data_IF_551597175791
#
_entry.id   IF_551597175791
#
_cell.length_a   1.000
_cell.length_b   1.000
_cell.length_c   1.000
_cell.angle_alpha   90.00
_cell.angle_beta   90.00
_cell.angle_gamma   90.00
#
_symmetry.space_group_name_H-M   'P 1'
#
loop_
_entity.id
_entity.type
_entity.pdbx_description
1 polymer ?
#
# COMPACT_ATOMS: atom_id res chain seq x y z
N UNK A 1 1.26 3.90 14.88
CA UNK A 1 1.14 2.70 13.49
C UNK A 1 0.27 3.67 12.24
N UNK A 2 1.06 3.72 11.46
CA UNK A 2 0.57 3.57 9.73
C UNK A 2 -0.80 2.83 9.22
N UNK A 3 -1.66 3.13 9.24
CA UNK A 3 -2.78 2.01 8.22
C UNK A 3 -2.95 2.41 7.41
N UNK A 4 -2.77 1.59 5.96
CA UNK A 4 -3.00 1.62 4.39
C UNK A 4 -4.23 0.94 4.13
N UNK A 5 -5.25 1.40 3.67
CA UNK A 5 -6.34 0.50 2.88
C UNK A 5 -6.27 1.06 1.62
N UNK A 6 -6.17 -0.15 0.95
CA UNK A 6 -6.49 -0.58 -0.87
C UNK A 6 -7.06 -1.08 -1.61
N UNK A 7 -7.80 -0.56 -2.90
CA UNK A 7 -8.91 -1.47 -3.15
C UNK A 7 -8.71 -1.06 -4.31
N UNK A 8 -8.92 -1.98 -5.63
CA UNK A 8 -9.05 -1.76 -6.91
C UNK A 8 -10.60 -2.09 -7.56
N UNK A 9 -10.88 -1.12 -8.31
CA UNK A 9 -12.15 -1.31 -8.76
C UNK A 9 -12.55 -1.18 -10.57
N UNK A 10 -13.20 -1.66 -10.71
CA UNK A 10 -13.65 -2.05 -12.46
C UNK A 10 -15.07 -1.76 -12.89
N UNK A 11 -15.64 -0.83 -13.19
CA UNK A 11 -17.55 -0.55 -13.86
C UNK A 11 -17.21 -1.79 -14.65
N UNK A 12 -18.87 -1.46 -14.88
CA UNK A 12 -19.32 -3.06 -16.03
C UNK A 12 -19.15 -1.66 -17.50
N UNK A 13 -18.42 -0.42 -17.45
CA UNK A 13 -18.19 0.08 -18.91
C UNK A 13 -16.64 -0.09 -18.93
N UNK A 14 -16.36 -0.92 -18.82
CA UNK A 14 -14.80 -1.14 -18.71
C UNK A 14 -13.68 -0.19 -17.76
N UNK A 15 -14.31 0.75 -17.43
CA UNK A 15 -13.45 1.97 -16.61
C UNK A 15 -12.58 1.51 -15.01
N UNK A 16 -11.31 1.30 -14.86
CA UNK A 16 -10.79 1.01 -13.99
C UNK A 16 -10.41 2.20 -12.97
N UNK A 17 -9.67 1.58 -11.68
CA UNK A 17 -9.01 2.51 -10.78
C UNK A 17 -8.68 2.06 -9.86
N UNK A 18 -7.71 2.86 -8.96
CA UNK A 18 -7.04 2.17 -7.60
C UNK A 18 -6.90 3.24 -6.32
N UNK A 19 -6.96 2.94 -5.18
CA UNK A 19 -6.95 3.99 -4.29
C UNK A 19 -6.12 3.32 -3.20
N UNK A 20 -5.84 4.35 -2.60
CA UNK A 20 -5.43 4.08 -1.13
C UNK A 20 -5.95 5.38 -0.19
N UNK A 21 -6.23 4.57 0.56
CA UNK A 21 -6.46 5.14 2.04
C UNK A 21 -5.79 5.11 3.35
N UNK A 22 -5.32 6.34 3.49
CA UNK A 22 -4.24 6.13 4.87
C UNK A 22 -4.86 6.89 6.04
N UNK A 23 -4.47 6.52 7.21
CA UNK A 23 -5.21 6.68 8.27
C UNK A 23 -3.93 6.39 9.72
N UNK A 24 -3.13 7.71 9.48
CA UNK A 24 -2.12 7.82 11.24
C UNK A 24 -2.86 8.03 12.40
N UNK A 25 -2.21 7.64 13.44
CA UNK A 25 -3.06 7.71 15.10
C UNK A 25 -3.03 8.85 15.42
N UNK A 26 -2.58 9.92 14.77
CA UNK A 26 -2.69 11.46 15.24
C UNK A 26 -4.10 12.14 14.13
N UNK A 27 -4.62 11.07 13.50
CA UNK A 27 -5.40 11.67 12.67
C UNK A 27 -5.29 11.99 11.38
N UNK A 28 -4.04 12.23 10.91
CA UNK A 28 -3.97 12.45 9.69
C UNK A 28 -4.18 11.65 8.82
N UNK A 29 -4.96 11.88 7.43
CA UNK A 29 -5.82 11.16 6.31
C UNK A 29 -5.32 11.94 4.79
N UNK A 30 -4.52 10.63 4.49
CA UNK A 30 -3.98 11.01 2.67
C UNK A 30 -5.17 9.92 2.13
N UNK A 31 -5.97 10.22 1.05
CA UNK A 31 -6.46 9.69 -0.31
C UNK A 31 -5.61 9.93 -1.42
N UNK A 32 -5.28 8.70 -1.95
CA UNK A 32 -4.95 8.66 -3.19
C UNK A 32 -5.87 7.76 -4.07
N UNK A 33 -6.18 8.53 -5.15
CA UNK A 33 -7.02 8.00 -6.42
C UNK A 33 -6.17 8.21 -7.53
N UNK A 34 -6.05 6.98 -8.09
CA UNK A 34 -5.80 7.07 -9.83
C UNK A 34 -6.25 6.54 -10.78
N UNK A 35 -6.29 6.58 -12.21
CA UNK A 35 -6.89 5.97 -13.20
C UNK A 35 -5.84 5.23 -13.86
N UNK A 36 -6.96 3.74 -13.67
CA UNK A 36 -6.14 3.20 -14.57
C UNK A 36 -6.58 2.97 -16.09
N UNK A 37 -5.46 2.30 -16.95
CA UNK A 37 -5.90 2.47 -18.04
C UNK A 37 -7.32 1.14 -18.31
N UNK A 38 -7.90 1.86 -19.28
CA UNK A 38 -9.33 0.66 -19.95
C UNK A 38 -9.18 -0.38 -20.08
N UNK A 39 -10.03 -1.16 -19.55
CA UNK A 39 -10.01 -2.68 -19.31
C UNK A 39 -9.04 -3.48 -18.48
N UNK A 40 -8.48 -3.02 -17.63
CA UNK A 40 -7.58 -3.55 -16.89
C UNK A 40 -8.08 -4.30 -16.20
N UNK A 41 -8.01 -5.34 -15.10
CA UNK A 41 -8.39 -6.79 -14.72
C UNK A 41 -8.42 -5.57 -13.30
N UNK A 42 -9.58 -5.89 -12.45
CA UNK A 42 -9.88 -6.01 -10.60
C UNK A 42 -8.29 -5.88 -9.85
N UNK A 43 -7.96 -7.60 -10.19
CA UNK A 43 -6.86 -7.82 -9.87
C UNK A 43 -5.24 -6.82 -10.08
N UNK A 44 -5.45 -6.58 -11.46
CA UNK A 44 -4.27 -5.81 -11.59
C UNK A 44 -4.43 -4.07 -10.90
N UNK A 45 -5.71 -3.77 -11.07
CA UNK A 45 -6.09 -2.74 -10.37
C UNK A 45 -5.43 -2.60 -8.59
N UNK A 46 -5.75 -3.80 -7.75
CA UNK A 46 -5.44 -4.16 -6.53
C UNK A 46 -4.42 -4.37 -6.66
N UNK A 47 -3.03 -4.76 -7.78
CA UNK A 47 -1.96 -4.36 -7.19
C UNK A 47 -1.49 -3.64 -7.46
N UNK A 48 -2.00 -2.17 -8.49
CA UNK A 48 -1.16 -0.99 -8.52
C UNK A 48 -1.91 -0.02 -7.78
N UNK A 49 -2.73 -0.48 -6.59
CA UNK A 49 -3.18 0.07 -5.11
C UNK A 49 -2.28 -0.34 -4.18
N UNK A 50 -2.10 -1.72 -3.85
CA UNK A 50 -0.85 -2.26 -2.97
C UNK A 50 0.96 -1.67 -3.53
N UNK A 51 1.10 -1.46 -4.57
CA UNK A 51 2.41 -1.16 -4.73
C UNK A 51 2.19 0.99 -4.53
N UNK A 52 1.17 1.69 -4.66
CA UNK A 52 0.85 3.26 -4.60
C UNK A 52 1.20 3.09 -2.86
N UNK A 53 0.21 2.36 -1.83
CA UNK A 53 0.75 2.30 -0.45
C UNK A 53 2.15 1.80 0.03
N UNK A 54 2.39 1.02 -0.87
CA UNK A 54 4.17 1.15 -0.58
C UNK A 54 4.94 2.06 -1.05
N UNK A 55 4.73 2.67 -2.21
CA UNK A 55 5.65 3.76 -2.56
C UNK A 55 5.30 5.11 -1.86
N UNK A 56 3.91 5.19 -1.06
CA UNK A 56 3.44 5.99 0.26
C UNK A 56 4.02 5.76 1.32
N UNK A 57 4.17 4.48 1.58
CA UNK A 57 4.94 4.09 2.81
C UNK A 57 6.34 4.57 2.68
N UNK A 58 6.90 4.01 2.04
CA UNK A 58 8.69 4.14 1.73
C UNK A 58 9.14 5.98 1.69
N UNK A 59 8.10 6.72 1.24
CA UNK A 59 7.97 8.25 1.26
C UNK A 59 8.38 8.54 2.06
N UNK A 60 7.05 8.34 2.89
CA UNK A 60 6.69 8.69 4.46
C UNK A 60 7.79 8.44 5.52
N UNK A 61 8.30 7.16 5.83
CA UNK A 61 9.82 6.72 6.15
C UNK A 61 11.03 8.16 5.33
N UNK A 62 11.09 8.19 4.32
CA UNK A 62 12.49 9.08 4.09
C UNK A 62 12.23 10.63 3.77
N UNK A 63 10.95 11.07 3.98
CA UNK A 63 10.33 12.32 4.48
C UNK A 63 11.13 13.10 5.31
N UNK A 64 12.71 13.79 5.04
CA UNK A 64 13.01 14.74 5.96
C UNK A 64 12.29 16.46 5.66
N UNK A 65 11.56 16.25 4.84
CA UNK A 65 10.23 17.64 4.52
C UNK A 65 9.48 17.53 4.33
N UNK A 66 8.16 16.49 5.15
CA UNK A 66 7.15 16.47 5.59
C UNK A 66 6.84 17.40 6.56
N UNK A 67 6.12 17.89 6.84
CA UNK A 67 6.33 18.70 8.20
C UNK A 67 6.51 17.79 9.36
N UNK A 68 7.54 17.82 10.12
CA UNK A 68 7.27 17.47 11.24
C UNK A 68 6.59 18.19 12.29
N UNK A 69 5.67 17.39 12.81
CA UNK A 69 5.14 18.01 13.95
C UNK A 69 6.64 18.25 15.33
N UNK A 70 6.29 19.01 15.56
CA UNK A 70 7.08 19.42 16.73
C UNK A 70 7.92 17.88 17.33
N UNK A 71 9.78 18.02 17.56
CA UNK A 71 10.22 17.19 17.54
C UNK A 71 9.59 15.71 18.70
N UNK A 72 8.42 15.40 18.11
CA UNK A 72 7.93 14.09 19.23
C UNK A 72 8.04 13.06 18.48
N UNK A 73 9.00 12.63 18.34
CA UNK A 73 9.34 10.81 18.22
C UNK A 73 8.63 9.72 18.24
N UNK A 74 7.48 9.98 17.51
CA UNK A 74 6.33 8.90 17.70
C UNK A 74 6.22 7.87 16.52
N UNK A 75 7.23 8.60 15.50
CA UNK A 75 6.92 7.51 13.99
C UNK A 75 8.25 7.17 13.87
N UNK A 76 9.32 6.97 14.20
CA UNK A 76 10.40 6.43 13.94
C UNK A 76 10.88 5.06 14.24
N UNK A 77 9.55 4.13 14.99
CA UNK A 77 9.10 2.81 15.08
C UNK A 77 7.83 2.27 15.22
N UNK A 78 7.22 3.34 14.51
CA UNK A 78 5.82 3.08 14.06
C UNK A 78 5.65 1.60 12.72
N UNK A 79 4.84 0.45 13.90
CA UNK A 79 4.14 -0.09 12.29
C UNK A 79 3.62 -0.01 11.43
N UNK A 80 3.89 -0.08 10.18
CA UNK A 80 3.05 0.06 8.70
C UNK A 80 2.10 -1.18 8.39
N UNK A 81 0.53 -1.10 8.59
CA UNK A 81 -0.09 -2.15 8.06
C UNK A 81 -0.76 -1.57 6.70
N UNK A 82 -0.54 -2.52 5.36
CA UNK A 82 -1.26 -2.21 4.54
C UNK A 82 -2.44 -3.31 4.16
N UNK A 83 -3.74 -3.13 4.37
CA UNK A 83 -4.80 -4.26 4.45
C UNK A 83 -5.73 -3.57 2.68
N UNK A 84 -6.09 -5.39 2.23
CA UNK A 84 -6.45 -5.54 1.02
C UNK A 84 -7.41 -6.54 1.26
N UNK A 85 -8.78 -6.42 0.78
CA UNK A 85 -9.42 -7.42 0.83
C UNK A 85 -9.42 -8.29 -0.32
N UNK A 86 -8.46 -8.01 -1.16
CA UNK A 86 -8.14 -9.10 -2.78
C UNK A 86 -7.34 -10.34 -2.57
N UNK A 87 -8.28 -11.51 -1.99
CA UNK A 87 -7.41 -12.38 -1.63
C UNK A 87 -6.45 -13.27 -2.96
N UNK A 88 -7.01 -12.81 -3.97
CA UNK A 88 -6.20 -13.16 -5.18
C UNK A 88 -4.35 -12.21 -5.15
N UNK A 89 -4.64 -11.17 -5.08
CA UNK A 89 -3.40 -10.15 -4.63
C UNK A 89 -2.61 -10.78 -2.97
N UNK A 90 -3.27 -11.41 -2.19
CA UNK A 90 -2.59 -11.60 -0.37
C UNK A 90 -1.52 -12.85 -1.49
N UNK A 91 -2.53 -13.75 -1.97
CA UNK A 91 -1.84 -15.06 -2.57
C UNK A 91 -0.95 -14.66 -3.64
N UNK A 92 -1.31 -13.79 -4.73
CA UNK A 92 0.19 -13.76 -5.24
C UNK A 92 1.26 -12.88 -5.46
N UNK A 93 1.28 -11.90 -3.95
CA UNK A 93 2.26 -11.24 -2.88
C UNK A 93 2.53 -12.93 -2.02
N UNK A 94 2.26 -14.23 -1.41
CA UNK A 94 2.73 -15.11 -1.07
C UNK A 94 3.36 -16.14 -1.87
N UNK A 95 2.74 -16.02 -2.63
CA UNK A 95 3.39 -17.22 -3.81
C UNK A 95 4.71 -16.47 -4.48
N UNK A 96 4.76 -15.23 -4.78
CA UNK A 96 5.98 -14.16 -5.42
C UNK A 96 7.21 -13.92 -4.80
N UNK A 97 8.11 -14.65 -4.76
CA UNK A 97 9.52 -14.73 -4.67
C UNK A 97 10.36 -14.47 -3.76
N UNK A 98 11.35 -15.22 -3.34
CA UNK A 98 12.82 -14.81 -3.46
C UNK A 98 13.78 -14.09 -4.15
N UNK A 99 13.38 -12.74 -3.66
CA UNK A 99 13.85 -11.81 -4.70
C UNK A 99 15.37 -12.23 -4.87
N UNK A 100 16.22 -12.42 -6.14
CA UNK A 100 17.04 -12.59 -7.08
C UNK A 100 17.85 -11.52 -6.30
N UNK A 101 18.72 -10.97 -5.29
CA UNK A 101 18.73 -9.39 -5.28
C UNK A 101 19.89 -9.08 -6.49
N UNK A 102 19.17 -8.27 -7.01
CA UNK A 102 19.83 -7.09 -8.12
C UNK A 102 19.68 -6.11 -6.68
N UNK A 103 20.36 -4.99 -6.53
CA UNK A 103 20.02 -4.07 -5.32
C UNK A 103 19.32 -3.12 -5.57
N UNK A 104 17.99 -3.34 -5.70
CA UNK A 104 16.56 -2.43 -5.26
C UNK A 104 16.36 -2.78 -3.33
N UNK A 105 16.80 -2.19 -2.62
CA UNK A 105 16.65 -2.27 -1.27
C UNK A 105 15.65 -3.02 -1.07
N UNK A 106 15.62 -4.37 -0.48
CA UNK A 106 14.67 -5.00 0.36
C UNK A 106 12.95 -4.88 0.50
N UNK A 107 12.45 -4.49 -0.86
CA UNK A 107 11.51 -4.21 -0.51
C UNK A 107 9.87 -5.30 -0.32
N UNK A 108 10.58 -6.45 0.52
CA UNK A 108 9.52 -6.98 0.92
C UNK A 108 10.32 -8.02 1.91
N UNK A 109 10.34 -7.38 3.31
CA UNK A 109 10.39 -8.32 4.69
C UNK A 109 9.67 -8.18 5.26
N UNK A 110 8.91 -9.28 5.80
CA UNK A 110 7.76 -9.03 7.01
C UNK A 110 6.41 -9.04 6.46
N UNK A 111 5.85 -9.66 5.63
CA UNK A 111 4.54 -9.49 5.11
C UNK A 111 3.99 -10.28 6.02
N UNK A 112 2.67 -10.63 6.72
CA UNK A 112 1.69 -11.43 7.86
C UNK A 112 0.44 -10.74 7.45
N UNK A 113 -0.34 -12.06 7.48
CA UNK A 113 -1.16 -11.96 6.78
C UNK A 113 -2.29 -12.58 8.36
N UNK A 114 -3.39 -11.72 8.67
CA UNK A 114 -4.09 -12.11 9.50
C UNK A 114 -5.52 -12.66 8.41
N UNK A 115 -6.03 -13.97 8.27
CA UNK A 115 -7.12 -14.32 8.56
C UNK A 115 -7.90 -14.28 9.55
N UNK A 116 -9.28 -13.52 9.28
CA UNK A 116 -10.23 -13.77 10.80
C UNK A 116 -10.72 -15.92 9.90
N UNK A 117 -10.62 -16.24 11.54
CA UNK A 117 -11.31 -17.60 11.50
C UNK A 117 -12.67 -17.68 11.28
#
# INVERSE_FOLDING_TARGET
ALVLYTDGSKSDAGRTGSGVYAKAEDGLVFRCRFRNPDNCSVFRSELLAIREALNFALHFENCSCAIKPQPTNHFENSDIYILTDSKSSIQYLKIGRKFEKKPAKGYFQNCYTFAEK
#
